data_IF_487349229973
#
_entry.id   IF_487349229973
#
_cell.length_a   1.000
_cell.length_b   1.000
_cell.length_c   1.000
_cell.angle_alpha   90.00
_cell.angle_beta   90.00
_cell.angle_gamma   90.00
#
_symmetry.space_group_name_H-M   'P 1'
#
loop_
_entity.id
_entity.type
_entity.pdbx_description
1 polymer ?
#
# COMPACT_ATOMS: atom_id res chain seq x y z
N UNK A 1 -3.23 61.02 -54.12
CA UNK A 1 -3.02 59.83 -53.78
C UNK A 1 -1.57 59.75 -53.62
N UNK A 2 -1.84 59.04 -52.09
CA UNK A 2 -0.75 58.57 -51.09
C UNK A 2 -0.73 57.18 -50.51
N UNK A 3 -0.19 56.44 -51.41
CA UNK A 3 -0.14 55.02 -50.96
C UNK A 3 0.49 54.01 -50.00
N UNK A 4 0.02 54.10 -48.94
CA UNK A 4 0.70 53.36 -47.80
C UNK A 4 0.51 52.12 -48.12
N UNK A 5 1.51 51.17 -48.36
CA UNK A 5 1.54 49.93 -47.87
C UNK A 5 2.07 49.81 -46.35
N UNK A 6 0.68 48.57 -46.34
CA UNK A 6 1.12 48.04 -44.75
C UNK A 6 1.95 46.70 -45.17
N UNK A 7 2.60 46.95 -44.62
CA UNK A 7 3.77 45.40 -44.55
C UNK A 7 2.86 43.94 -43.55
N UNK A 8 1.78 43.52 -43.94
CA UNK A 8 1.77 41.90 -43.19
C UNK A 8 2.98 41.15 -43.09
N UNK A 9 3.06 41.19 -41.63
CA UNK A 9 4.25 40.37 -41.31
C UNK A 9 3.29 39.10 -40.27
N UNK A 10 3.12 37.84 -41.41
CA UNK A 10 2.92 36.29 -40.64
C UNK A 10 3.64 35.68 -39.80
N UNK A 11 3.97 36.20 -37.96
CA UNK A 11 3.82 34.95 -37.40
C UNK A 11 3.86 33.95 -37.19
N UNK A 12 4.12 32.82 -37.95
CA UNK A 12 4.27 31.43 -38.13
C UNK A 12 4.98 30.93 -37.00
N UNK A 13 3.73 30.66 -35.87
CA UNK A 13 4.32 30.21 -34.45
C UNK A 13 4.65 28.62 -35.24
N UNK A 14 5.64 27.90 -35.34
CA UNK A 14 5.94 26.33 -34.99
C UNK A 14 5.68 26.00 -33.96
N UNK A 15 4.60 25.58 -33.60
CA UNK A 15 4.68 24.12 -31.97
C UNK A 15 5.90 23.28 -32.44
N UNK A 16 6.75 23.61 -31.61
CA UNK A 16 7.47 22.37 -31.68
C UNK A 16 7.23 21.17 -31.10
N UNK A 17 6.69 20.29 -31.79
CA UNK A 17 6.50 19.16 -30.94
C UNK A 17 7.55 18.92 -29.56
N UNK A 18 6.75 18.39 -28.37
CA UNK A 18 8.01 17.86 -27.60
C UNK A 18 8.60 16.59 -28.05
N UNK A 19 10.01 16.84 -27.82
CA UNK A 19 11.18 15.89 -28.15
C UNK A 19 10.46 14.80 -27.22
N UNK A 20 10.57 13.22 -27.41
CA UNK A 20 10.37 12.13 -26.52
C UNK A 20 11.33 12.34 -25.56
N UNK A 21 11.24 12.03 -23.98
CA UNK A 21 11.89 11.87 -23.45
C UNK A 21 13.49 11.24 -23.64
N UNK A 22 14.53 11.91 -23.54
CA UNK A 22 15.97 11.16 -23.16
C UNK A 22 16.11 10.13 -23.03
N UNK A 23 16.00 9.11 -23.76
CA UNK A 23 16.97 7.72 -23.72
C UNK A 23 18.33 7.47 -22.65
N UNK A 24 18.30 7.25 -22.03
CA UNK A 24 19.59 7.54 -21.08
C UNK A 24 19.57 6.82 -19.50
N UNK A 25 18.52 5.92 -19.20
CA UNK A 25 18.93 5.56 -17.82
C UNK A 25 18.21 4.70 -17.88
N UNK A 26 18.28 3.05 -17.08
CA UNK A 26 18.25 1.69 -17.02
C UNK A 26 16.20 1.90 -17.05
N UNK A 27 15.95 1.46 -18.42
CA UNK A 27 14.21 1.52 -18.69
C UNK A 27 13.85 -0.21 -17.32
N UNK A 28 13.42 -0.04 -16.63
CA UNK A 28 12.64 -0.94 -15.75
C UNK A 28 12.25 -2.57 -17.15
N UNK A 29 13.14 -3.24 -16.62
CA UNK A 29 11.96 -4.69 -17.25
C UNK A 29 10.60 -4.44 -17.41
N UNK A 30 9.46 -5.06 -17.88
CA UNK A 30 8.13 -5.00 -17.89
C UNK A 30 7.45 -5.42 -15.95
N UNK A 31 8.03 -6.58 -15.61
CA UNK A 31 7.26 -6.43 -14.38
C UNK A 31 7.67 -5.66 -13.70
N UNK A 32 8.57 -5.04 -13.45
CA UNK A 32 9.07 -3.91 -12.45
C UNK A 32 8.25 -2.34 -13.02
N UNK A 33 8.12 -2.75 -14.20
CA UNK A 33 7.14 -1.22 -14.77
C UNK A 33 5.63 -1.47 -14.75
N UNK A 34 5.49 -2.19 -14.81
CA UNK A 34 3.97 -3.13 -13.85
C UNK A 34 4.12 -2.57 -12.45
N UNK A 35 4.48 -3.21 -11.98
CA UNK A 35 4.81 -2.81 -10.12
C UNK A 35 4.60 -1.11 -9.77
N UNK A 36 5.27 -0.45 -10.22
CA UNK A 36 5.55 0.87 -10.78
C UNK A 36 4.22 1.83 -11.07
N UNK A 37 3.73 1.34 -12.46
CA UNK A 37 2.25 1.98 -12.82
C UNK A 37 1.65 1.36 -11.40
N UNK A 38 1.32 0.19 -10.64
CA UNK A 38 0.23 0.13 -9.38
C UNK A 38 0.71 0.93 -8.63
N UNK A 39 1.69 1.41 -8.35
CA UNK A 39 2.14 2.05 -7.47
C UNK A 39 1.84 3.72 -7.64
N UNK A 40 2.59 4.13 -8.83
CA UNK A 40 1.79 5.47 -9.41
C UNK A 40 0.58 5.45 -8.98
N UNK A 41 -0.68 4.58 -9.58
CA UNK A 41 -1.61 4.56 -9.42
C UNK A 41 -1.96 4.83 -7.63
N UNK A 42 -1.53 4.09 -7.25
CA UNK A 42 -2.22 4.28 -5.47
C UNK A 42 -1.45 5.62 -5.25
N UNK A 43 -0.44 5.84 -5.48
CA UNK A 43 0.17 7.53 -5.08
C UNK A 43 -0.46 8.55 -5.37
N UNK A 44 -1.64 8.85 -6.98
CA UNK A 44 -2.07 9.65 -7.46
C UNK A 44 -3.23 9.26 -6.38
N UNK A 45 -3.79 8.27 -6.27
CA UNK A 45 -5.56 8.22 -5.91
C UNK A 45 -5.75 9.22 -4.74
N UNK A 46 -4.04 8.48 -3.43
CA UNK A 46 -3.69 8.73 -1.95
C UNK A 46 -3.68 9.76 -1.92
N UNK A 47 -3.21 10.59 -2.49
CA UNK A 47 -2.48 12.02 -2.90
C UNK A 47 -3.84 13.04 -3.37
N UNK A 48 -4.79 12.22 -4.00
CA UNK A 48 -5.68 13.35 -4.66
C UNK A 48 -5.47 13.88 -5.44
N UNK A 49 -4.26 13.36 -6.73
CA UNK A 49 -3.73 13.72 -7.66
C UNK A 49 -4.74 13.51 -8.64
N UNK A 50 -6.07 13.61 -8.80
CA UNK A 50 -6.76 13.21 -10.28
C UNK A 50 -6.72 13.47 -11.13
N UNK A 51 -6.21 14.75 -11.36
CA UNK A 51 -5.93 15.43 -13.18
C UNK A 51 -4.65 14.59 -13.30
N UNK A 52 -4.08 13.68 -12.83
CA UNK A 52 -2.65 12.81 -13.36
C UNK A 52 -3.22 11.40 -12.90
N UNK A 53 -4.42 11.10 -13.24
CA UNK A 53 -4.86 9.73 -13.47
C UNK A 53 -4.80 9.05 -14.51
N UNK A 54 -4.49 10.03 -15.79
CA UNK A 54 -3.80 9.57 -17.26
C UNK A 54 -2.83 9.28 -17.40
N UNK A 55 -1.72 9.28 -16.32
CA UNK A 55 -0.31 8.91 -16.40
C UNK A 55 -0.43 7.34 -16.24
N UNK A 56 -1.16 6.65 -14.87
CA UNK A 56 -1.20 5.72 -14.44
C UNK A 56 -2.94 4.71 -15.86
N UNK A 57 -3.74 5.31 -16.30
CA UNK A 57 -5.05 4.78 -16.69
C UNK A 57 -4.70 5.08 -18.25
N UNK A 58 -5.32 4.02 -18.74
CA UNK A 58 -5.73 4.92 -19.93
C UNK A 58 -7.54 5.50 -20.51
N UNK A 59 -7.25 6.73 -21.85
CA UNK A 59 -8.33 7.39 -21.68
C UNK A 59 -9.45 6.28 -21.75
N UNK A 60 -9.57 4.97 -21.93
CA UNK A 60 -10.86 3.62 -22.41
C UNK A 60 -10.80 2.89 -21.04
N UNK A 61 -9.98 3.34 -20.15
CA UNK A 61 -9.72 2.59 -18.69
C UNK A 61 -11.43 2.01 -18.62
N UNK A 62 -11.80 1.23 -17.76
CA UNK A 62 -13.17 0.17 -17.36
C UNK A 62 -12.64 0.01 -16.03
N UNK A 63 -13.24 0.77 -15.04
CA UNK A 63 -13.20 0.45 -13.61
C UNK A 63 -14.68 0.02 -13.04
N UNK A 64 -13.81 -1.49 -12.75
CA UNK A 64 -15.42 -2.05 -12.21
C UNK A 64 -14.94 -2.69 -10.38
N UNK A 65 -15.80 -1.36 -9.77
CA UNK A 65 -15.79 -1.91 -8.33
C UNK A 65 -17.24 -1.94 -7.76
N UNK A 66 -17.98 -2.39 -8.61
CA UNK A 66 -19.38 -2.85 -7.73
C UNK A 66 -19.20 -4.04 -7.15
N UNK A 67 -18.66 -4.67 -6.69
CA UNK A 67 -18.33 -6.16 -6.38
C UNK A 67 -17.77 -5.28 -4.47
N UNK A 68 -17.59 -4.07 -4.43
CA UNK A 68 -17.17 -2.98 -3.38
C UNK A 68 -18.68 -2.80 -2.38
N UNK A 69 -19.97 -3.33 -3.17
CA UNK A 69 -21.12 -2.37 -2.87
C UNK A 69 -20.99 -0.87 -2.55
N UNK A 70 -21.74 -0.48 -1.65
CA UNK A 70 -21.83 0.92 -1.55
C UNK A 70 -20.61 1.70 -1.35
N UNK A 71 -19.54 1.24 -1.40
CA UNK A 71 -18.33 1.81 -1.79
C UNK A 71 -17.97 2.07 -3.23
N UNK A 72 -18.23 1.13 -3.95
CA UNK A 72 -18.03 1.18 -5.42
C UNK A 72 -18.63 1.18 -6.23
N UNK A 73 -18.53 1.24 -7.69
CA UNK A 73 -19.10 1.51 -9.01
C UNK A 73 -18.63 1.06 -10.14
N UNK A 74 -19.55 1.46 -11.33
CA UNK A 74 -18.67 0.98 -12.99
C UNK A 74 -18.62 2.41 -13.14
N UNK A 75 -17.02 2.35 -13.96
CA UNK A 75 -16.84 3.62 -14.42
C UNK A 75 -16.21 2.98 -16.09
N UNK A 76 -16.14 3.72 -17.01
CA UNK A 76 -16.21 4.14 -18.32
C UNK A 76 -15.63 4.69 -19.01
N UNK A 77 -14.30 4.76 -19.27
CA UNK A 77 -13.39 5.98 -19.86
C UNK A 77 -12.71 6.67 -18.35
N UNK A 78 -11.70 7.25 -18.71
CA UNK A 78 -11.06 8.32 -18.16
C UNK A 78 -11.88 9.03 -17.26
N UNK A 79 -12.21 10.28 -17.73
CA UNK A 79 -13.12 11.17 -17.43
C UNK A 79 -14.07 10.77 -16.04
N UNK A 80 -15.12 9.96 -16.50
CA UNK A 80 -15.67 9.22 -15.72
C UNK A 80 -15.24 8.45 -14.23
N UNK A 81 -14.06 7.73 -14.68
CA UNK A 81 -13.50 7.39 -13.94
C UNK A 81 -12.94 8.13 -12.83
N UNK A 82 -12.04 9.52 -13.15
CA UNK A 82 -11.58 10.25 -12.26
C UNK A 82 -12.63 10.89 -11.56
N UNK A 83 -13.92 11.61 -12.48
CA UNK A 83 -14.99 12.07 -11.24
C UNK A 83 -15.13 11.05 -10.40
N UNK A 84 -15.71 9.83 -10.57
CA UNK A 84 -16.45 8.79 -9.42
C UNK A 84 -15.61 8.59 -8.04
N UNK A 85 -14.31 8.58 -8.78
CA UNK A 85 -13.04 8.33 -7.31
C UNK A 85 -13.00 9.75 -6.70
N UNK A 86 -12.87 11.18 -7.27
CA UNK A 86 -12.94 11.90 -6.73
C UNK A 86 -14.40 12.45 -5.96
N UNK A 87 -15.19 11.46 -6.38
CA UNK A 87 -16.63 11.78 -5.59
C UNK A 87 -16.37 10.84 -4.41
N UNK A 88 -15.79 9.61 -4.53
CA UNK A 88 -15.98 8.34 -3.68
C UNK A 88 -14.85 9.01 -2.40
N UNK A 89 -13.65 9.42 -2.73
CA UNK A 89 -12.55 9.46 -1.83
C UNK A 89 -12.93 10.77 -1.31
N UNK A 90 -13.81 11.74 -1.59
CA UNK A 90 -13.79 13.64 -1.27
C UNK A 90 -12.66 13.83 -0.52
N UNK A 91 -12.81 14.19 1.07
CA UNK A 91 -11.79 14.80 2.10
C UNK A 91 -11.00 13.84 2.59
N UNK A 92 -11.36 12.82 2.77
CA UNK A 92 -11.42 11.47 3.66
C UNK A 92 -9.46 11.17 3.65
N UNK A 93 -8.51 11.59 4.54
CA UNK A 93 -7.41 10.73 3.84
C UNK A 93 -7.22 9.03 3.55
N UNK A 94 -6.33 8.59 2.48
CA UNK A 94 -6.90 7.35 1.65
C UNK A 94 -5.49 6.74 1.95
N UNK A 95 -4.95 5.48 2.21
CA UNK A 95 -3.92 4.49 1.86
C UNK A 95 -3.66 3.22 1.05
N UNK A 96 -3.34 3.05 -0.41
CA UNK A 96 -3.81 1.71 -0.98
C UNK A 96 -2.09 1.11 -0.41
N UNK A 97 -1.87 0.22 0.65
CA UNK A 97 -1.19 -1.14 0.45
C UNK A 97 -1.08 -1.93 -0.37
N UNK A 98 -0.37 -1.46 -1.82
CA UNK A 98 0.03 -2.70 -2.64
C UNK A 98 0.46 -3.72 -2.64
N UNK A 99 0.08 -4.97 -2.44
CA UNK A 99 1.27 -6.23 -2.42
C UNK A 99 2.20 -6.50 -3.37
N UNK A 100 2.77 -7.63 -3.32
CA UNK A 100 3.07 -8.66 -4.47
C UNK A 100 1.80 -8.58 -5.59
N UNK A 101 2.38 -8.54 -7.25
CA UNK A 101 1.26 -9.07 -7.79
C UNK A 101 1.57 -9.88 -8.47
N UNK A 102 0.62 -10.64 -8.85
CA UNK A 102 0.65 -12.15 -9.89
C UNK A 102 0.71 -11.49 -11.44
N UNK A 103 1.88 -11.16 -12.05
CA UNK A 103 1.94 -11.09 -13.60
C UNK A 103 1.86 -11.70 -14.28
N UNK A 104 0.81 -11.79 -15.57
CA UNK A 104 1.00 -12.67 -16.92
C UNK A 104 0.88 -12.29 -17.88
N UNK A 105 1.71 -12.21 -18.37
CA UNK A 105 1.95 -11.46 -20.07
C UNK A 105 0.68 -11.95 -20.84
N UNK A 106 0.04 -11.55 -21.94
CA UNK A 106 -0.55 -12.21 -22.92
C UNK A 106 0.10 -11.96 -24.01
N UNK A 107 0.98 -12.05 -24.34
CA UNK A 107 1.84 -11.63 -25.72
C UNK A 107 3.13 -11.74 -25.34
N UNK A 108 4.42 -12.54 -26.60
CA UNK A 108 5.50 -12.25 -26.38
C UNK A 108 6.27 -10.96 -26.09
N UNK A 109 5.77 -9.92 -26.41
CA UNK A 109 6.22 -8.57 -26.44
C UNK A 109 6.14 -8.05 -25.44
N UNK A 110 5.25 -8.20 -24.97
CA UNK A 110 5.19 -7.88 -23.39
C UNK A 110 4.45 -6.60 -23.49
N UNK A 111 3.47 -6.38 -24.04
CA UNK A 111 2.86 -4.96 -24.05
C UNK A 111 1.26 -5.24 -23.91
N UNK A 112 0.94 -6.10 -22.88
CA UNK A 112 -0.49 -6.61 -22.11
C UNK A 112 -0.12 -7.68 -21.44
N UNK A 113 -0.85 -7.13 -20.16
CA UNK A 113 -0.66 -8.41 -18.98
C UNK A 113 -1.65 -8.48 -18.25
N UNK A 114 -2.07 -9.58 -17.74
CA UNK A 114 -3.12 -10.02 -16.77
C UNK A 114 -2.09 -9.80 -15.52
N UNK A 115 -3.01 -8.91 -14.66
CA UNK A 115 -2.74 -9.03 -12.83
C UNK A 115 -3.21 -9.00 -11.96
N UNK A 116 -2.92 -9.89 -11.15
CA UNK A 116 -3.74 -10.11 -9.77
C UNK A 116 -3.22 -9.68 -8.83
N UNK A 117 -3.89 -8.54 -8.18
CA UNK A 117 -2.60 -7.80 -6.85
C UNK A 117 -3.48 -8.06 -5.74
N UNK A 118 -3.43 -8.02 -4.38
CA UNK A 118 -3.82 -8.55 -3.23
C UNK A 118 -3.49 -6.59 -2.78
N UNK A 119 -4.20 -6.25 -2.14
CA UNK A 119 -4.20 -4.75 -1.22
C UNK A 119 -5.00 -4.24 -0.63
N UNK A 120 -4.92 -3.51 0.34
CA UNK A 120 -5.73 -3.05 1.36
C UNK A 120 -5.54 -1.53 1.13
N UNK A 121 -7.15 -1.19 0.80
CA UNK A 121 -7.48 0.36 0.88
C UNK A 121 -8.23 0.72 2.19
N UNK A 122 -7.34 1.76 2.82
CA UNK A 122 -7.76 2.12 4.30
C UNK A 122 -8.53 3.58 3.89
N UNK A 123 -9.84 3.83 4.72
CA UNK A 123 -10.23 5.33 4.10
C UNK A 123 -10.43 5.99 5.51
N UNK A 124 -9.19 6.96 6.05
CA UNK A 124 -9.81 7.82 7.28
C UNK A 124 -10.56 9.02 7.29
N UNK A 125 -11.57 9.28 8.20
CA UNK A 125 -12.04 10.26 8.36
C UNK A 125 -11.44 11.17 10.18
N UNK A 126 -10.53 12.03 9.89
CA UNK A 126 -9.73 12.31 10.59
C UNK A 126 -10.83 13.12 11.97
N UNK A 127 -12.24 13.06 11.66
CA UNK A 127 -13.37 13.97 12.72
C UNK A 127 -13.87 12.65 13.12
N UNK A 128 -13.47 11.23 12.35
CA UNK A 128 -14.91 9.99 12.56
C UNK A 128 -14.10 8.55 12.91
N UNK A 129 -12.88 9.04 13.45
CA UNK A 129 -12.31 7.69 13.68
C UNK A 129 -12.75 5.88 13.91
N UNK A 130 -13.74 6.20 14.52
CA UNK A 130 -14.84 5.49 15.24
C UNK A 130 -16.07 4.88 14.57
N UNK A 131 -16.10 5.65 13.27
CA UNK A 131 -17.22 5.48 12.49
C UNK A 131 -16.67 4.74 11.59
N UNK A 132 -17.12 3.22 11.58
CA UNK A 132 -17.15 2.02 10.41
C UNK A 132 -17.95 2.64 8.71
N UNK A 133 -18.79 3.81 9.36
CA UNK A 133 -18.89 4.13 7.75
C UNK A 133 -18.15 5.05 6.78
N UNK A 134 -17.18 5.96 8.12
CA UNK A 134 -16.33 6.61 7.34
C UNK A 134 -15.03 6.45 7.66
N UNK A 135 -14.12 5.90 8.41
CA UNK A 135 -13.28 5.59 8.21
C UNK A 135 -13.12 3.86 8.64
N UNK A 136 -12.87 3.24 7.62
CA UNK A 136 -12.67 1.70 7.27
C UNK A 136 -11.58 1.34 6.52
N UNK A 137 -11.49 -0.09 6.18
CA UNK A 137 -10.35 -0.93 5.85
C UNK A 137 -11.27 -1.71 4.86
N UNK A 138 -10.59 -1.82 3.58
CA UNK A 138 -11.21 -3.15 2.78
C UNK A 138 -9.86 -3.82 2.31
N UNK A 139 -10.16 -4.81 2.52
CA UNK A 139 -8.70 -6.33 1.74
C UNK A 139 -9.29 -6.30 0.21
N UNK A 140 -8.67 -6.03 -0.80
CA UNK A 140 -9.31 -6.05 -1.95
C UNK A 140 -8.56 -7.29 -2.99
N UNK A 141 -9.19 -7.75 -4.14
CA UNK A 141 -8.18 -8.14 -4.99
C UNK A 141 -8.19 -7.37 -6.32
N UNK A 142 -7.76 -7.10 -6.90
CA UNK A 142 -7.99 -6.38 -8.26
C UNK A 142 -7.39 -7.17 -9.53
N UNK A 143 -8.07 -7.59 -10.06
CA UNK A 143 -7.87 -8.61 -11.28
C UNK A 143 -7.97 -7.45 -12.40
N UNK A 144 -6.84 -7.05 -13.22
CA UNK A 144 -6.51 -6.14 -13.69
C UNK A 144 -5.67 -6.05 -15.28
N UNK A 145 -5.92 -5.77 -16.74
CA UNK A 145 -5.20 -5.52 -17.37
C UNK A 145 -4.26 -4.16 -17.39
N UNK A 146 -3.53 -4.33 -17.37
CA UNK A 146 -1.86 -3.28 -17.95
C UNK A 146 -1.76 -3.65 -19.51
N UNK A 147 -1.42 -2.06 -20.15
CA UNK A 147 -1.09 -2.71 -21.33
C UNK A 147 -0.19 -1.38 -21.55
N UNK A 148 0.37 -1.71 -22.69
CA UNK A 148 1.22 -0.55 -23.20
C UNK A 148 1.03 0.55 -23.58
N UNK A 149 0.25 2.07 -23.26
CA UNK A 149 -0.14 3.05 -24.08
C UNK A 149 0.37 3.29 -25.24
N UNK A 150 -0.28 3.42 -26.27
CA UNK A 150 0.78 3.86 -27.79
C UNK A 150 0.71 4.82 -27.47
N UNK A 151 0.54 5.64 -26.87
CA UNK A 151 0.77 7.30 -26.94
C UNK A 151 2.06 7.66 -26.04
N UNK A 152 2.24 7.19 -25.27
CA UNK A 152 3.66 7.11 -24.43
C UNK A 152 4.83 6.01 -24.30
N UNK A 153 3.89 5.15 -24.40
CA UNK A 153 5.08 3.61 -24.23
C UNK A 153 4.96 3.46 -23.18
N UNK A 154 4.20 3.87 -21.98
CA UNK A 154 4.00 3.70 -20.99
C UNK A 154 2.70 2.71 -20.49
N UNK A 155 3.34 1.53 -19.42
CA UNK A 155 2.30 0.55 -18.89
C UNK A 155 1.31 1.28 -17.97
N UNK A 156 -0.15 1.52 -18.56
CA UNK A 156 -1.16 1.93 -17.84
C UNK A 156 -2.52 0.49 -17.89
N UNK A 157 -3.25 1.13 -16.70
CA UNK A 157 -4.10 0.42 -16.37
C UNK A 157 -5.49 0.73 -17.36
N UNK A 158 -5.62 -0.44 -17.93
CA UNK A 158 -7.16 -0.66 -19.04
C UNK A 158 -8.37 -1.31 -18.32
N UNK A 159 -7.88 -1.97 -17.74
CA UNK A 159 -9.19 -2.57 -16.81
C UNK A 159 -8.78 -3.01 -15.70
N UNK A 160 -9.55 -2.76 -14.82
CA UNK A 160 -10.01 -3.25 -13.33
C UNK A 160 -11.13 -3.72 -12.82
N UNK A 161 -11.23 -5.31 -12.55
CA UNK A 161 -12.00 -5.50 -11.44
C UNK A 161 -11.67 -5.45 -10.19
N UNK A 162 -12.26 -5.15 -9.20
CA UNK A 162 -12.08 -4.43 -7.68
C UNK A 162 -12.99 -4.87 -6.90
N UNK A 163 -12.28 -6.19 -6.17
CA UNK A 163 -13.15 -7.48 -5.14
C UNK A 163 -13.09 -6.75 -3.49
N UNK A 164 -13.67 -6.95 -3.24
CA UNK A 164 -13.47 -7.22 -1.36
C UNK A 164 -13.36 -8.54 -1.13
N UNK A 165 -12.44 -9.12 -0.80
CA UNK A 165 -12.13 -10.12 -0.40
C UNK A 165 -12.73 -10.86 1.23
N UNK A 166 -12.49 -9.48 2.58
CA UNK A 166 -13.33 -9.49 3.42
C UNK A 166 -14.92 -9.76 3.18
N UNK A 167 -15.28 -10.84 4.58
CA UNK A 167 -17.02 -10.59 4.47
C UNK A 167 -17.31 -9.21 4.83
N UNK A 168 -16.95 -7.86 5.21
CA UNK A 168 -17.10 -6.94 4.99
C UNK A 168 -16.13 -5.87 5.50
N UNK A 169 -16.17 -4.40 5.29
CA UNK A 169 -15.60 -3.39 5.94
C UNK A 169 -14.76 -3.55 7.14
N UNK A 170 -13.81 -3.42 7.95
CA UNK A 170 -12.96 -3.66 9.24
C UNK A 170 -12.84 -2.32 9.39
N UNK A 171 -12.84 -1.69 10.57
CA UNK A 171 -12.54 -0.80 11.26
C UNK A 171 -10.53 -0.68 11.64
N UNK A 172 -10.14 -0.01 10.92
CA UNK A 172 -8.75 0.70 11.49
C UNK A 172 -8.51 0.22 12.69
N UNK A 173 -7.74 -0.44 13.90
CA UNK A 173 -7.06 -0.36 14.70
C UNK A 173 -6.65 1.00 15.67
N UNK A 174 -7.70 1.50 16.61
CA UNK A 174 -6.93 2.65 16.65
C UNK A 174 -6.80 2.08 18.49
N UNK A 175 -5.53 2.17 19.02
CA UNK A 175 -5.46 2.10 20.59
C UNK A 175 -6.47 3.19 21.08
N UNK A 176 -7.01 3.13 22.19
CA UNK A 176 -8.42 3.43 22.95
C UNK A 176 -7.01 4.40 23.58
N UNK A 177 -7.06 5.77 23.87
CA UNK A 177 -6.64 6.46 24.97
C UNK A 177 -6.80 6.19 26.41
N UNK A 178 -6.13 5.28 26.98
CA UNK A 178 -6.15 5.04 28.24
C UNK A 178 -7.07 4.54 28.86
N UNK A 179 -8.62 4.36 28.96
CA UNK A 179 -9.92 4.37 29.51
C UNK A 179 -9.64 2.39 29.14
N UNK A 180 -9.42 2.50 30.67
CA UNK A 180 -9.71 1.15 31.45
C UNK A 180 -11.15 1.12 31.17
N UNK A 181 -11.80 -0.15 29.96
CA UNK A 181 -12.92 -0.39 30.14
C UNK A 181 -13.25 -1.30 31.37
N UNK A 182 -14.20 -1.22 32.79
CA UNK A 182 -14.88 -1.66 33.45
C UNK A 182 -15.59 -2.47 32.27
N UNK A 183 -15.24 -3.93 32.59
CA UNK A 183 -15.72 -4.61 31.66
C UNK A 183 -17.07 -4.34 31.20
N UNK A 184 -17.60 -4.56 30.25
CA UNK A 184 -19.02 -4.43 29.22
C UNK A 184 -19.20 -5.97 29.46
N UNK A 185 -19.88 -6.36 30.65
CA UNK A 185 -20.13 -7.05 31.40
C UNK A 185 -21.22 -7.67 30.43
N UNK A 186 -21.17 -9.25 29.52
CA UNK A 186 -21.45 -9.68 28.28
C UNK A 186 -22.46 -10.42 29.55
N UNK A 187 -23.89 -10.37 28.92
CA UNK A 187 -25.10 -10.89 29.18
C UNK A 187 -25.18 -12.52 29.16
N UNK A 188 -25.37 -13.02 30.52
CA UNK A 188 -25.31 -14.24 30.10
C UNK A 188 -25.84 -14.76 28.88
N UNK A 189 -24.82 -15.96 29.00
CA UNK A 189 -25.74 -17.62 28.03
C UNK A 189 -25.09 -18.48 28.82
N UNK A 190 -25.88 -18.99 30.08
CA UNK A 190 -25.16 -20.03 31.00
C UNK A 190 -24.74 -21.00 30.18
N UNK A 191 -23.92 -22.32 30.35
CA UNK A 191 -22.59 -23.19 30.04
C UNK A 191 -22.43 -23.56 31.45
N UNK A 192 -23.64 -24.37 32.19
CA UNK A 192 -23.22 -24.94 33.45
C UNK A 192 -22.22 -26.50 32.74
N UNK A 193 -20.73 -26.26 33.83
CA UNK A 193 -19.84 -26.99 33.17
C UNK A 193 -18.27 -26.40 34.67
N UNK A 194 -18.88 -27.38 35.70
CA UNK A 194 -17.60 -27.76 36.83
C UNK A 194 -16.77 -27.23 37.38
N UNK A 195 -16.71 -26.97 38.52
CA UNK A 195 -15.82 -26.04 39.39
C UNK A 195 -14.18 -26.44 39.15
N UNK A 196 -13.00 -25.93 38.59
CA UNK A 196 -12.45 -25.98 39.47
C UNK A 196 -11.80 -24.65 40.50
N UNK A 197 -11.34 -25.07 41.96
CA UNK A 197 -10.66 -23.91 42.55
C UNK A 197 -9.16 -24.10 42.39
N UNK A 198 -8.66 -22.75 42.53
CA UNK A 198 -7.09 -22.62 42.87
C UNK A 198 -6.42 -21.23 43.05
N UNK A 199 -6.41 -20.52 43.75
CA UNK A 199 -5.71 -19.88 44.85
C UNK A 199 -5.03 -18.18 43.89
N UNK A 200 -5.77 -17.28 44.40
CA UNK A 200 -5.23 -15.91 44.07
C UNK A 200 -3.62 -15.58 44.84
N UNK A 201 -2.91 -15.25 43.89
CA UNK A 201 -1.36 -14.63 44.34
C UNK A 201 -1.76 -12.89 43.92
N UNK A 202 -1.82 -12.31 44.66
CA UNK A 202 -1.47 -11.02 44.74
C UNK A 202 -0.04 -10.76 44.27
N UNK A 203 0.57 -9.66 43.70
CA UNK A 203 2.37 -8.96 44.02
C UNK A 203 2.92 -8.63 42.63
N UNK A 204 2.81 -7.34 43.19
CA UNK A 204 4.10 -6.25 42.99
C UNK A 204 4.19 -5.57 41.56
N UNK A 205 4.67 -4.46 41.43
CA UNK A 205 5.28 -3.95 40.30
C UNK A 205 6.66 -4.16 40.65
N UNK A 206 7.45 -3.74 39.11
CA UNK A 206 8.31 -2.19 39.58
C UNK A 206 8.77 -2.49 37.77
N UNK A 207 8.69 -1.34 37.23
CA UNK A 207 9.78 -0.45 36.14
C UNK A 207 10.72 -0.61 35.99
N UNK A 208 11.08 -1.38 34.81
CA UNK A 208 11.92 -1.28 33.57
C UNK A 208 12.24 -0.05 32.95
N UNK A 209 13.06 0.80 33.58
CA UNK A 209 13.47 1.97 33.08
C UNK A 209 14.20 1.38 31.67
N UNK A 210 14.24 2.51 30.41
CA UNK A 210 14.47 2.47 29.15
C UNK A 210 16.08 3.09 30.05
N UNK A 211 17.13 1.93 29.46
CA UNK A 211 18.57 2.83 28.97
C UNK A 211 19.35 2.63 27.85
N UNK A 212 19.23 3.59 26.74
CA UNK A 212 20.21 3.89 25.65
C UNK A 212 21.97 3.20 25.79
N UNK A 213 22.08 2.56 24.85
CA UNK A 213 23.75 2.74 24.47
C UNK A 213 23.48 2.59 22.69
N UNK A 214 24.13 3.33 22.45
CA UNK A 214 24.93 3.44 21.12
C UNK A 214 26.20 3.46 21.31
N UNK A 215 26.81 3.31 19.99
CA UNK A 215 28.42 3.07 19.89
C UNK A 215 29.38 2.17 20.40
N UNK A 216 30.20 1.67 19.46
CA UNK A 216 30.67 1.45 18.20
C UNK A 216 31.68 0.27 17.81
N UNK A 217 31.82 -0.11 16.78
CA UNK A 217 33.08 -0.55 16.45
C UNK A 217 34.24 -1.08 16.53
N UNK A 218 34.28 -2.51 16.22
CA UNK A 218 35.73 -3.08 16.52
C UNK A 218 35.37 -4.95 15.64
N UNK A 219 36.05 -4.93 14.58
CA UNK A 219 35.98 -5.98 13.73
C UNK A 219 36.92 -7.34 13.77
N UNK A 220 36.52 -8.70 14.01
CA UNK A 220 37.38 -9.68 13.01
C UNK A 220 36.49 -11.02 12.92
N UNK A 221 36.93 -11.22 11.41
CA UNK A 221 36.23 -12.80 10.71
C UNK A 221 36.13 -13.77 11.64
N UNK A 222 35.66 -14.26 11.39
CA UNK A 222 35.26 -16.16 12.16
C UNK A 222 34.29 -16.84 11.87
N UNK A 223 34.27 -17.45 10.99
CA UNK A 223 33.64 -18.62 10.82
C UNK A 223 32.44 -19.18 11.66
N UNK A 224 31.12 -19.11 10.76
CA UNK A 224 29.72 -20.11 11.49
C UNK A 224 29.91 -20.88 11.26
N UNK A 225 30.35 -21.86 12.15
CA UNK A 225 29.87 -23.52 12.32
C UNK A 225 28.95 -23.89 13.36
N UNK A 226 28.00 -25.03 12.95
CA UNK A 226 27.05 -25.27 13.38
C UNK A 226 27.24 -25.96 14.79
N UNK A 227 26.18 -26.05 15.80
CA UNK A 227 25.85 -26.85 17.00
C UNK A 227 24.99 -26.27 17.29
N UNK A 228 24.11 -28.52 17.62
CA UNK A 228 22.61 -28.10 18.02
C UNK A 228 22.52 -27.89 18.84
N UNK A 229 21.09 -27.75 19.13
CA UNK A 229 19.78 -27.22 20.02
C UNK A 229 20.05 -28.75 20.77
N UNK A 230 20.46 -28.31 22.08
CA UNK A 230 19.79 -29.07 23.42
C UNK A 230 19.62 -28.36 24.51
N UNK A 231 17.62 -28.92 24.84
CA UNK A 231 17.57 -28.17 26.01
C UNK A 231 17.92 -28.47 27.58
N UNK A 232 18.01 -28.04 28.06
CA UNK A 232 18.22 -28.36 29.38
C UNK A 232 19.82 -27.75 30.69
N UNK A 233 19.09 -27.07 31.64
CA UNK A 233 20.07 -27.36 32.65
C UNK A 233 20.96 -25.90 32.78
N UNK A 234 20.71 -25.03 33.65
CA UNK A 234 21.76 -24.43 34.57
C UNK A 234 22.96 -24.96 35.02
N UNK A 235 24.08 -24.95 35.23
CA UNK A 235 25.23 -25.07 35.77
C UNK A 235 25.77 -24.29 36.25
N UNK A 236 25.51 -23.64 37.09
CA UNK A 236 26.11 -22.60 38.34
C UNK A 236 27.76 -22.78 38.21
N UNK A 237 28.93 -22.28 37.77
CA UNK A 237 30.66 -22.63 38.60
C UNK A 237 31.01 -23.00 37.43
N UNK A 238 32.41 -21.48 37.00
CA UNK A 238 33.86 -22.21 36.97
C UNK A 238 34.57 -20.87 36.43
N UNK A 239 34.83 -19.95 37.21
CA UNK A 239 36.07 -19.18 36.74
C UNK A 239 37.75 -20.31 36.66
N UNK A 240 38.06 -19.88 35.87
CA UNK A 240 39.27 -20.21 35.66
C UNK A 240 39.82 -19.78 33.94
N UNK A 241 40.71 -18.69 34.23
CA UNK A 241 42.10 -18.41 33.92
C UNK A 241 42.86 -19.47 33.15
N UNK A 242 43.02 -18.45 31.98
CA UNK A 242 44.51 -18.87 30.67
C UNK A 242 43.89 -18.21 29.63
N UNK A 243 44.59 -16.59 29.23
CA UNK A 243 46.35 -17.09 29.31
C UNK A 243 46.12 -17.00 27.74
N UNK A 244 46.22 -15.67 27.37
CA UNK A 244 46.83 -15.38 25.90
C UNK A 244 48.20 -15.63 25.92
N UNK A 245 49.08 -16.30 25.08
CA UNK A 245 50.23 -15.88 24.59
C UNK A 245 50.49 -16.81 22.89
N UNK A 246 50.54 -16.04 22.15
CA UNK A 246 51.11 -15.95 20.85
C UNK A 246 51.05 -17.04 19.70
#
# INVERSE_FOLDING_TARGET
MRSTAAVLSLLAATLAAAAPPPKGGPTPDPYEAIHQASYLLASLLDTKQYSRLGEAMTDDIVYDSRPLGAYGGLSNGLAETTKNIAAAFGDALNEHQVGNALIKFNNREATSANVSTYLTWTRWDPENLHDITKTFRIFERCDDLFVVDPKDGRWKLKYSLVVNQGPQVEAPYFPRDGKKHDGDKHDGHEHDGDNHDGDKNDGDNDDGDYHDGEQQDGGCDGEQQNGDKTDGDKHDGGKDDGGCDE
#
